data_IF_381344993949
#
_entry.id   IF_381344993949
#
_cell.length_a   1.000
_cell.length_b   1.000
_cell.length_c   1.000
_cell.angle_alpha   90.00
_cell.angle_beta   90.00
_cell.angle_gamma   90.00
#
_symmetry.space_group_name_H-M   'P 1'
#
loop_
_entity.id
_entity.type
_entity.pdbx_description
1 polymer ?
#
# COMPACT_ATOMS: atom_id res chain seq x y z
N UNK A 1 -10.84 10.45 10.49
CA UNK A 1 -10.74 8.80 10.46
C UNK A 1 -10.49 8.33 8.85
N UNK A 2 -9.23 7.69 8.82
CA UNK A 2 -8.89 7.10 7.97
C UNK A 2 -10.09 6.45 6.91
N UNK A 3 -10.98 6.43 6.17
CA UNK A 3 -11.79 5.04 5.83
C UNK A 3 -11.20 3.81 5.60
N UNK A 4 -9.48 3.56 5.92
CA UNK A 4 -8.97 2.54 5.68
C UNK A 4 -8.01 1.84 6.80
N UNK A 5 -7.87 1.07 7.19
CA UNK A 5 -7.42 -0.01 7.94
C UNK A 5 -6.11 0.19 8.61
N UNK A 6 -5.93 0.31 9.77
CA UNK A 6 -4.62 0.74 10.40
C UNK A 6 -3.24 -0.19 9.22
N UNK A 7 -3.50 -1.02 9.43
CA UNK A 7 -2.34 -1.59 8.05
C UNK A 7 -2.31 -0.97 6.89
N UNK A 8 -3.46 -0.65 6.22
CA UNK A 8 -3.55 0.07 5.23
C UNK A 8 -2.73 1.43 5.31
N UNK A 9 -3.25 2.58 6.10
CA UNK A 9 -2.38 3.19 6.71
C UNK A 9 -0.91 3.42 6.69
N UNK A 10 -0.66 2.46 7.85
CA UNK A 10 1.36 2.33 7.52
C UNK A 10 1.68 1.67 6.33
N UNK A 11 1.21 0.97 5.78
CA UNK A 11 1.81 0.70 4.27
C UNK A 11 1.60 2.32 3.73
N UNK A 12 0.67 2.99 3.36
CA UNK A 12 0.63 4.42 2.31
C UNK A 12 1.36 5.37 3.23
N UNK A 13 1.84 5.30 4.41
CA UNK A 13 2.38 6.35 5.37
C UNK A 13 4.63 5.99 4.74
N UNK A 14 4.51 4.41 5.29
CA UNK A 14 5.48 3.91 4.34
C UNK A 14 5.86 4.48 3.08
N UNK A 15 5.07 3.84 2.18
CA UNK A 15 5.51 4.30 0.62
C UNK A 15 5.47 5.79 0.22
N UNK A 16 4.63 6.81 1.11
CA UNK A 16 5.17 8.10 0.84
C UNK A 16 6.69 8.57 1.38
N UNK A 17 6.64 8.16 2.70
CA UNK A 17 8.19 8.43 2.95
C UNK A 17 9.54 7.78 2.07
N UNK A 18 9.21 6.58 1.32
CA UNK A 18 9.68 5.85 0.71
C UNK A 18 10.28 6.55 -1.10
N UNK A 19 8.69 7.53 -1.37
CA UNK A 19 8.60 8.16 -2.59
C UNK A 19 9.60 9.28 -2.58
N UNK A 20 9.75 10.06 -1.40
CA UNK A 20 10.59 11.21 -1.01
C UNK A 20 11.80 11.06 -1.20
N UNK A 21 12.70 9.90 -1.16
CA UNK A 21 13.56 9.76 -0.90
C UNK A 21 14.83 9.73 -2.52
N UNK A 22 15.77 10.32 -1.98
CA UNK A 22 16.54 10.49 -3.39
C UNK A 22 16.76 9.01 -4.22
N UNK A 23 16.85 8.11 -3.48
CA UNK A 23 17.08 6.65 -3.56
C UNK A 23 15.92 5.74 -3.44
N UNK A 24 14.81 6.06 -3.80
CA UNK A 24 13.53 5.45 -3.85
C UNK A 24 13.69 3.80 -3.94
N UNK A 25 13.32 3.24 -3.17
CA UNK A 25 12.74 1.73 -3.54
C UNK A 25 11.62 0.85 -3.01
N UNK A 26 10.50 1.46 -3.33
CA UNK A 26 9.23 0.50 -3.53
C UNK A 26 9.39 -0.61 -3.10
N UNK A 27 10.31 -1.19 -3.56
CA UNK A 27 10.70 -3.26 -3.42
C UNK A 27 10.89 -2.88 -2.13
N UNK A 28 11.21 -2.64 -1.43
CA UNK A 28 11.97 -3.11 0.12
C UNK A 28 10.45 -3.08 0.92
N UNK A 29 9.30 -2.53 0.79
CA UNK A 29 8.41 -2.28 1.35
C UNK A 29 7.53 -3.67 0.65
N UNK A 30 7.92 -4.79 1.51
CA UNK A 30 7.48 -6.45 1.18
C UNK A 30 6.88 -6.42 2.77
N UNK A 31 5.34 -7.76 2.57
CA UNK A 31 4.92 -8.00 3.81
C UNK A 31 6.01 -8.43 4.93
N UNK A 32 7.15 -8.74 4.49
CA UNK A 32 8.30 -9.08 5.98
C UNK A 32 8.57 -7.83 6.33
N UNK A 33 8.60 -6.81 5.81
CA UNK A 33 9.09 -4.81 6.31
C UNK A 33 8.31 -4.88 7.13
N UNK A 34 6.84 -5.23 7.15
CA UNK A 34 5.36 -4.93 7.56
C UNK A 34 5.63 -6.02 8.58
N UNK A 35 5.79 -6.90 8.50
CA UNK A 35 5.61 -8.51 9.52
C UNK A 35 4.45 -9.10 9.87
N UNK A 36 3.73 -8.74 8.39
CA UNK A 36 2.63 -9.40 8.46
C UNK A 36 2.88 -10.92 6.95
N UNK A 37 1.70 -11.64 6.86
CA UNK A 37 1.24 -12.49 5.81
C UNK A 37 1.00 -11.54 4.87
N UNK A 38 1.33 -12.10 3.61
CA UNK A 38 1.32 -11.75 1.98
C UNK A 38 -0.25 -11.52 1.67
N UNK A 39 -0.97 -12.17 2.31
CA UNK A 39 -2.59 -11.89 2.24
C UNK A 39 -3.01 -10.54 2.52
N UNK A 40 -2.70 -10.57 4.33
CA UNK A 40 -2.60 -9.05 4.63
C UNK A 40 -2.05 -8.35 4.31
N UNK A 41 -1.10 -7.95 3.65
CA UNK A 41 -0.28 -7.50 2.96
C UNK A 41 -1.06 -6.83 2.04
N UNK A 42 -1.27 -8.04 0.60
CA UNK A 42 -2.20 -7.64 -1.13
C UNK A 42 -3.70 -7.15 -0.01
N UNK A 43 -4.59 -7.31 0.76
CA UNK A 43 -5.48 -6.59 1.20
C UNK A 43 -5.61 -5.36 1.29
N UNK A 44 -4.44 -4.92 2.51
CA UNK A 44 -4.20 -3.27 2.73
C UNK A 44 -3.94 -3.15 1.59
N UNK A 45 -2.97 -3.29 0.61
CA UNK A 45 -2.57 -3.02 -0.93
C UNK A 45 -3.99 -2.58 -1.26
N UNK A 46 -4.87 -3.39 -1.52
CA UNK A 46 -6.43 -3.59 -2.40
C UNK A 46 -6.88 -1.96 -1.96
N UNK A 47 -6.96 -2.08 -0.61
CA UNK A 47 -7.65 -1.37 0.13
C UNK A 47 -7.31 0.28 -0.10
N UNK A 48 -6.19 0.30 -0.22
CA UNK A 48 -5.83 1.11 -0.74
C UNK A 48 -5.82 2.15 -2.26
N UNK A 49 -5.71 1.08 -3.10
CA UNK A 49 -5.74 1.19 -4.73
C UNK A 49 -7.02 1.48 -4.88
N UNK A 50 -8.57 0.96 -4.25
CA UNK A 50 -10.06 1.07 -4.06
C UNK A 50 -10.28 2.43 -3.86
N UNK A 51 -9.20 2.78 -2.57
CA UNK A 51 -10.02 4.17 -2.23
C UNK A 51 -9.12 5.21 -3.18
N UNK A 52 -8.04 4.75 -3.67
CA UNK A 52 -7.17 5.93 -4.98
C UNK A 52 -5.75 6.69 -4.02
N UNK A 53 -5.48 6.18 -2.85
CA UNK A 53 -4.64 6.85 -2.37
C UNK A 53 -3.24 6.18 -3.22
N UNK A 54 -2.95 5.04 -3.59
CA UNK A 54 -2.06 4.72 -4.11
C UNK A 54 -2.73 4.23 -5.68
N UNK A 55 -1.85 4.38 -6.88
CA UNK A 55 -1.94 3.46 -7.83
C UNK A 55 -1.42 2.75 -8.72
N UNK A 56 -1.10 2.15 -9.26
CA UNK A 56 -0.08 0.94 -10.63
C UNK A 56 0.30 -0.02 -9.59
N UNK A 57 0.08 -0.86 -8.29
CA UNK A 57 0.48 -1.21 -7.64
C UNK A 57 -0.18 -3.19 -8.43
N UNK A 58 0.64 -3.78 -8.05
CA UNK A 58 0.31 -5.16 -8.91
C UNK A 58 -0.04 -6.23 -7.84
N UNK A 59 -0.92 -6.30 -8.28
CA UNK A 59 -2.09 -7.05 -7.53
C UNK A 59 -2.52 -8.44 -7.83
N UNK A 60 -1.94 -9.85 -7.38
CA UNK A 60 -2.53 -11.31 -7.52
C UNK A 60 -4.01 -11.25 -7.07
N UNK A 61 -4.88 -12.01 -7.93
CA UNK A 61 -6.02 -12.12 -7.22
C UNK A 61 -6.59 -13.96 -7.35
N UNK A 62 -7.28 -14.46 -6.45
CA UNK A 62 -7.81 -15.78 -6.80
C UNK A 62 -7.98 -16.66 -5.72
N UNK A 63 -8.24 -17.80 -5.54
CA UNK A 63 -8.75 -18.58 -4.64
C UNK A 63 -10.62 -18.13 -4.34
N UNK A 64 -11.39 -19.06 -4.04
CA UNK A 64 -12.60 -19.02 -4.04
C UNK A 64 -12.78 -17.36 -3.01
N UNK A 65 -13.80 -16.75 -4.55
CA UNK A 65 -14.20 -15.66 -4.16
C UNK A 65 -12.91 -14.25 -4.65
N UNK A 66 -12.01 -15.00 -5.16
CA UNK A 66 -11.62 -14.21 -5.79
C UNK A 66 -10.47 -12.60 -4.88
N UNK A 67 -9.95 -13.22 -4.21
CA UNK A 67 -9.33 -12.26 -3.45
C UNK A 67 -8.25 -12.15 -3.48
N UNK A 68 -8.02 -11.07 -2.89
CA UNK A 68 -6.18 -10.54 -2.96
C UNK A 68 -5.53 -11.54 -2.31
N UNK A 69 -3.90 -11.99 -3.41
CA UNK A 69 -3.44 -13.32 -2.40
C UNK A 69 -1.63 -12.42 -2.34
N UNK A 70 -1.52 -11.69 -3.27
CA UNK A 70 0.23 -11.79 -2.96
C UNK A 70 -0.36 -10.43 -3.76
N UNK A 71 0.73 -9.18 -3.08
CA UNK A 71 0.78 -7.86 -4.10
C UNK A 71 2.43 -7.23 -4.05
N UNK A 72 2.68 -6.19 -4.99
CA UNK A 72 3.42 -6.09 -5.50
C UNK A 72 3.69 -4.02 -5.59
N UNK A 73 4.92 -3.35 -4.61
CA UNK A 73 5.10 -2.57 -4.85
C UNK A 73 5.95 -1.46 -5.68
N UNK A 74 6.24 -2.47 -6.58
CA UNK A 74 7.62 -1.99 -7.58
C UNK A 74 7.14 -0.78 -8.16
N UNK A 75 6.34 -0.72 -9.11
CA UNK A 75 5.31 0.26 -9.98
C UNK A 75 4.60 1.36 -8.84
N UNK A 76 4.21 1.02 -7.74
CA UNK A 76 2.91 1.61 -7.18
C UNK A 76 3.62 3.44 -7.24
N UNK A 77 1.90 4.19 -7.04
CA UNK A 77 3.26 5.57 -7.03
C UNK A 77 1.65 6.07 -5.49
N UNK A 78 2.22 6.97 -4.67
CA UNK A 78 1.46 7.77 -3.80
C UNK A 78 0.69 8.63 -4.68
N UNK A 79 -0.82 8.55 -4.83
CA UNK A 79 -1.64 9.51 -5.34
C UNK A 79 -1.46 10.58 -4.55
N UNK A 80 -1.87 11.83 -5.04
CA UNK A 80 -1.92 13.35 -4.23
C UNK A 80 -3.29 12.93 -3.41
N UNK A 81 -3.81 12.26 -3.34
CA UNK A 81 -4.81 12.22 -2.21
C UNK A 81 -4.43 11.44 -1.10
N UNK A 82 -3.45 10.36 -1.18
CA UNK A 82 -2.45 9.62 -0.65
C UNK A 82 -1.80 10.50 0.47
N UNK A 83 -1.05 11.78 -0.34
CA UNK A 83 -0.20 12.48 0.15
C UNK A 83 -0.87 13.55 0.73
N UNK A 84 -1.75 13.93 0.61
CA UNK A 84 -2.96 14.85 1.30
C UNK A 84 -3.26 14.01 3.00
N UNK A 85 -3.87 12.72 2.29
CA UNK A 85 -4.02 12.02 3.76
C UNK A 85 -3.35 11.92 5.15
N UNK A 86 -1.94 11.49 4.39
CA UNK A 86 -0.86 11.36 5.00
C UNK A 86 -0.65 12.40 5.73
N UNK A 87 -0.35 13.95 5.42
CA UNK A 87 -0.18 15.04 5.89
C UNK A 87 -1.02 15.72 6.39
N UNK A 88 -2.50 15.17 6.19
CA UNK A 88 -3.71 15.53 7.47
C UNK A 88 -3.61 15.33 8.41
N UNK A 89 -2.63 13.96 8.84
CA UNK A 89 -2.52 13.07 10.24
C UNK A 89 -1.14 12.58 10.62
N UNK A 90 -0.64 13.83 10.66
CA UNK A 90 0.91 13.59 10.74
C UNK A 90 0.98 15.02 11.35
#
# INVERSE_FOLDING_TARGET
>A
MTGVSVLAYEILVAMFNEQEKEDSNMKSLTPSFFKVDSKEFASAVNELEECGYITESNISFGGQGNLPLTAWLDNAIVTNLGALCVKANS
#
